data_IF_061267982049
#
_entry.id   IF_061267982049
#
_cell.length_a   1.000
_cell.length_b   1.000
_cell.length_c   1.000
_cell.angle_alpha   90.00
_cell.angle_beta   90.00
_cell.angle_gamma   90.00
#
_symmetry.space_group_name_H-M   'P 1'
#
loop_
_entity.id
_entity.type
_entity.pdbx_description
1 polymer ?
#
# COMPACT_ATOMS: atom_id res chain seq x y z
N UNK A 1 -15.91 7.57 -7.33
CA UNK A 1 -14.85 6.74 -6.30
C UNK A 1 -14.30 5.84 -6.84
N UNK A 2 -13.07 5.96 -6.98
CA UNK A 2 -12.36 4.68 -7.46
C UNK A 2 -11.89 3.85 -6.51
N UNK A 3 -11.99 2.90 -6.80
CA UNK A 3 -11.88 1.59 -6.04
C UNK A 3 -10.78 0.81 -6.57
N UNK A 4 -9.98 1.46 -6.73
CA UNK A 4 -8.64 0.45 -6.94
C UNK A 4 -8.12 -0.71 -5.58
N UNK A 5 -8.20 -1.82 -5.63
CA UNK A 5 -8.55 -2.69 -5.07
C UNK A 5 -6.45 -3.38 -5.05
N UNK A 6 -5.69 -3.15 -4.35
CA UNK A 6 -4.90 -4.62 -4.46
C UNK A 6 -4.80 -5.95 -3.82
N UNK A 7 -3.62 -6.74 -4.56
CA UNK A 7 -3.13 -7.82 -3.67
C UNK A 7 -2.00 -7.98 -2.60
N UNK A 8 -1.26 -8.03 -1.88
CA UNK A 8 -0.04 -7.85 -1.33
C UNK A 8 0.56 -9.12 -1.49
N UNK A 9 2.07 -9.02 -2.34
CA UNK A 9 2.85 -9.75 -3.03
C UNK A 9 4.03 -10.15 -2.16
N UNK A 10 4.86 -11.02 -2.30
CA UNK A 10 5.95 -11.70 -2.11
C UNK A 10 6.24 -12.96 -2.20
N UNK A 11 7.31 -13.54 -1.84
CA UNK A 11 8.06 -14.44 -2.62
C UNK A 11 7.04 -15.95 -1.37
N UNK A 12 7.09 -15.95 -0.47
CA UNK A 12 6.14 -16.65 0.17
C UNK A 12 4.97 -16.32 0.84
N UNK A 13 3.31 -17.07 0.25
CA UNK A 13 2.29 -16.78 1.19
C UNK A 13 2.47 -16.66 2.73
N UNK A 14 1.90 -16.25 2.59
CA UNK A 14 1.66 -15.88 4.75
C UNK A 14 2.91 -14.72 5.09
N UNK A 15 4.04 -14.56 4.59
CA UNK A 15 5.14 -13.87 4.73
C UNK A 15 4.97 -12.63 5.38
N UNK A 16 5.22 -12.01 6.05
CA UNK A 16 4.67 -10.31 6.66
C UNK A 16 4.82 -9.37 5.25
N UNK A 17 4.30 -8.42 5.50
CA UNK A 17 4.78 -7.19 4.36
C UNK A 17 4.68 -5.98 5.48
N UNK A 18 5.91 -5.28 5.89
CA UNK A 18 5.28 -4.07 6.77
C UNK A 18 4.56 -2.89 6.55
N UNK A 19 3.47 -2.59 7.26
CA UNK A 19 2.97 -1.31 7.04
C UNK A 19 3.39 0.22 7.08
N UNK A 20 3.94 0.92 6.77
CA UNK A 20 5.03 2.16 7.25
C UNK A 20 3.81 3.51 7.37
N UNK A 21 4.52 4.42 8.45
CA UNK A 21 3.75 5.32 8.77
C UNK A 21 4.17 6.41 7.86
N UNK A 22 4.91 6.17 6.26
CA UNK A 22 5.02 7.44 5.66
C UNK A 22 5.89 6.21 4.21
N UNK A 23 5.77 7.06 3.40
CA UNK A 23 6.13 6.55 2.23
C UNK A 23 8.01 6.90 2.30
N UNK A 24 8.74 5.34 2.65
CA UNK A 24 10.10 5.61 2.50
C UNK A 24 10.36 4.65 3.92
N UNK A 25 11.71 3.80 3.86
CA UNK A 25 12.26 2.42 4.77
C UNK A 25 12.39 3.47 5.99
N UNK A 26 12.95 4.85 6.07
CA UNK A 26 13.06 5.13 7.56
C UNK A 26 11.85 5.77 7.70
N UNK A 27 10.56 5.30 7.54
CA UNK A 27 9.48 5.63 8.31
C UNK A 27 9.13 4.64 9.02
N UNK A 28 8.87 4.72 10.28
CA UNK A 28 8.69 3.42 11.87
C UNK A 28 7.67 2.76 11.03
N UNK A 29 7.58 1.26 11.74
CA UNK A 29 6.49 0.63 11.10
C UNK A 29 5.07 0.66 12.03
N UNK A 30 4.27 0.64 11.62
CA UNK A 30 3.19 0.81 12.05
C UNK A 30 2.34 -0.75 12.47
N UNK A 31 2.69 -1.39 11.73
CA UNK A 31 2.17 -2.96 11.72
C UNK A 31 2.38 -3.34 10.25
N UNK A 32 1.90 -4.78 9.91
CA UNK A 32 1.82 -5.58 8.73
C UNK A 32 0.61 -6.17 8.16
N UNK A 33 1.20 -6.29 7.02
CA UNK A 33 0.07 -7.63 6.25
C UNK A 33 0.69 -9.10 5.85
N UNK A 34 -0.33 -9.50 5.47
CA UNK A 34 0.70 -10.95 4.80
C UNK A 34 0.66 -10.62 3.14
N UNK A 35 1.64 -11.56 2.88
CA UNK A 35 1.39 -12.12 1.48
C UNK A 35 0.37 -12.86 0.71
N UNK A 36 -0.81 -12.12 0.38
CA UNK A 36 -2.07 -12.49 -0.43
C UNK A 36 -3.13 -11.67 0.45
N UNK A 37 -2.80 -10.78 1.71
CA UNK A 37 -4.02 -9.79 1.95
C UNK A 37 -4.78 -9.10 0.78
N UNK A 38 -6.07 -9.13 0.91
CA UNK A 38 -6.31 -7.96 0.03
C UNK A 38 -6.32 -6.36 0.55
N UNK A 39 -6.50 -6.08 -0.12
CA UNK A 39 -5.99 -4.20 0.77
C UNK A 39 -6.78 -2.96 -0.36
N UNK A 40 -7.38 -2.21 0.04
CA UNK A 40 -7.95 -0.69 -0.67
C UNK A 40 -6.28 0.12 -1.12
N UNK A 41 -6.29 0.54 -2.19
CA UNK A 41 -5.18 1.70 -2.61
C UNK A 41 -5.94 2.85 -2.26
N UNK A 42 -5.71 3.92 -1.43
CA UNK A 42 -6.50 4.59 -0.84
C UNK A 42 -5.98 5.94 -1.53
N UNK A 43 -6.55 7.09 -1.65
CA UNK A 43 -6.76 8.64 -2.26
C UNK A 43 -6.63 9.35 -1.25
N UNK A 44 -5.98 10.34 -0.99
CA UNK A 44 -6.00 11.52 -0.14
C UNK A 44 -7.82 12.20 -0.39
N UNK A 45 -8.09 12.46 0.26
CA UNK A 45 -9.17 12.78 0.00
C UNK A 45 -8.91 14.72 -0.08
N UNK A 46 -9.35 14.76 -1.49
CA UNK A 46 -9.15 16.37 -2.76
C UNK A 46 -8.11 15.70 -3.04
N UNK A 47 -7.34 14.64 -3.20
CA UNK A 47 -5.85 14.39 -3.55
C UNK A 47 -6.68 14.26 -5.41
N UNK A 48 -5.39 14.11 -6.00
CA UNK A 48 -5.97 14.09 -7.71
C UNK A 48 -5.44 12.04 -7.71
N UNK A 49 -6.40 11.48 -8.47
CA UNK A 49 -5.96 9.47 -8.97
C UNK A 49 -5.14 9.86 -9.20
N UNK A 50 -3.87 10.79 -9.37
CA UNK A 50 -2.19 10.81 -9.36
C UNK A 50 -1.56 10.47 -7.84
N UNK A 51 -2.36 10.98 -7.35
CA UNK A 51 -1.80 10.86 -5.72
C UNK A 51 -2.16 9.54 -4.76
N UNK A 52 -2.43 8.23 -5.99
CA UNK A 52 -2.37 6.98 -5.04
C UNK A 52 -1.02 6.65 -4.75
N UNK A 53 -0.12 6.96 -5.71
CA UNK A 53 1.95 6.35 -5.46
C UNK A 53 2.52 7.91 -5.10
N UNK A 54 3.31 7.76 -4.51
CA UNK A 54 4.33 8.65 -4.04
C UNK A 54 5.63 8.30 -4.02
N UNK A 55 6.83 8.82 -4.76
CA UNK A 55 8.05 8.29 -5.19
C UNK A 55 8.53 9.16 -3.79
N UNK A 56 9.58 8.33 -2.82
CA UNK A 56 10.32 8.52 -1.87
C UNK A 56 11.58 9.08 -2.53
N UNK A 57 12.36 10.35 -1.69
CA UNK A 57 13.76 10.52 -1.56
C UNK A 57 14.57 9.87 -2.55
N UNK A 58 14.72 8.21 -2.16
CA UNK A 58 15.27 7.85 -3.10
C UNK A 58 15.19 6.84 -4.19
N UNK A 59 14.03 7.15 -5.08
CA UNK A 59 13.24 6.93 -6.17
C UNK A 59 12.04 5.54 -6.18
N UNK A 60 12.24 5.01 -5.18
CA UNK A 60 11.34 4.00 -4.68
C UNK A 60 9.92 4.78 -4.52
N UNK A 61 8.99 3.59 -4.95
CA UNK A 61 7.33 3.89 -4.82
C UNK A 61 6.20 3.49 -4.33
N UNK A 62 5.51 4.24 -3.34
CA UNK A 62 5.05 4.13 -2.10
C UNK A 62 3.49 3.91 -2.47
N UNK A 63 2.43 3.26 -2.32
CA UNK A 63 1.04 3.15 -2.01
C UNK A 63 0.11 3.38 -0.84
N UNK A 64 -0.47 4.49 -0.86
CA UNK A 64 -1.38 4.25 0.63
C UNK A 64 -2.25 3.33 0.33
N UNK A 65 -2.27 2.36 1.71
CA UNK A 65 -3.08 0.91 1.73
C UNK A 65 -3.90 0.76 2.58
N UNK A 66 -5.34 0.51 3.11
CA UNK A 66 -6.61 0.55 3.71
C UNK A 66 -6.56 -1.12 3.54
N UNK A 67 -6.89 -1.63 4.83
CA UNK A 67 -6.64 -3.17 5.72
C UNK A 67 -8.59 -3.34 5.53
N UNK A 68 -9.15 -4.22 4.56
CA UNK A 68 -10.82 -4.10 4.85
C UNK A 68 -11.56 -4.60 6.04
N UNK A 69 -10.37 -5.42 6.70
CA UNK A 69 -10.61 -6.04 8.00
C UNK A 69 -10.40 -5.54 9.21
N UNK A 70 -8.70 -4.68 9.37
CA UNK A 70 -8.88 -4.02 10.43
C UNK A 70 -9.05 -2.72 10.47
N UNK A 71 -9.24 -2.52 9.58
CA UNK A 71 -9.08 -0.59 9.25
C UNK A 71 -7.60 -0.09 9.06
N UNK A 72 -6.73 -0.76 9.61
CA UNK A 72 -5.68 -0.14 9.76
C UNK A 72 -4.85 0.26 8.18
N UNK A 73 -4.47 1.55 8.10
CA UNK A 73 -3.68 2.05 6.99
C UNK A 73 -2.35 2.90 6.93
N UNK A 74 -1.65 2.78 6.08
CA UNK A 74 -0.38 3.26 6.24
C UNK A 74 0.36 3.20 4.61
N UNK A 75 1.37 2.89 4.10
CA UNK A 75 2.26 3.15 3.00
C UNK A 75 2.72 1.27 3.17
N UNK A 76 3.08 0.43 1.75
CA UNK A 76 3.38 -0.60 1.31
C UNK A 76 4.02 0.04 -0.19
N UNK A 77 5.35 -0.18 0.11
CA UNK A 77 6.42 -0.24 -1.41
C UNK A 77 5.84 -0.84 -2.31
N UNK A 78 6.14 -0.15 -4.02
CA UNK A 78 5.14 -0.94 -5.19
C UNK A 78 6.19 -2.80 -5.01
N UNK A 79 7.03 -2.67 -4.88
CA UNK A 79 7.76 -4.18 -4.73
C UNK A 79 6.64 -5.46 -4.35
N UNK A 80 5.60 -4.96 -3.42
CA UNK A 80 4.98 -5.91 -2.35
C UNK A 80 3.06 -5.50 -2.78
N UNK A 81 2.81 -4.91 -3.83
CA UNK A 81 1.90 -4.71 -4.36
C UNK A 81 1.28 -4.93 -5.73
N UNK A 82 0.28 -5.46 -5.61
CA UNK A 82 -0.15 -5.88 -6.99
C UNK A 82 -1.76 -5.34 -7.40
N UNK A 83 -1.69 -3.45 -8.31
CA UNK A 83 -2.85 -2.88 -8.17
C UNK A 83 -3.92 -3.82 -9.05
N UNK A 84 -4.92 -3.85 -8.60
CA UNK A 84 -6.55 -4.42 -9.37
C UNK A 84 -7.18 -2.77 -9.75
N UNK A 85 -6.69 -2.08 -10.63
CA UNK A 85 -7.27 -0.58 -10.82
C UNK A 85 -8.39 -1.24 -12.03
N UNK A 86 -9.51 -1.06 -11.72
CA UNK A 86 -10.39 -1.68 -13.25
C UNK A 86 -10.81 -0.43 -13.73
N UNK A 87 -10.35 -0.08 -14.94
CA UNK A 87 -10.82 1.16 -15.74
C UNK A 87 -11.59 1.49 -16.13
#
# INVERSE_FOLDING_TARGET
>A
MSYCMATLIGQEYGSRINLRSGPGTNFPDKGYGLVGDRVHILREVGGSPRDLATVERQGSVWYRVGFPKSGARGWVREDFISPECFN
#
